data_IF_115462112105
#
_entry.id   IF_115462112105
#
_cell.length_a   1.000
_cell.length_b   1.000
_cell.length_c   1.000
_cell.angle_alpha   90.00
_cell.angle_beta   90.00
_cell.angle_gamma   90.00
#
_symmetry.space_group_name_H-M   'P 1'
#
loop_
_entity.id
_entity.type
_entity.pdbx_description
1 polymer ?
#
# COMPACT_ATOMS: atom_id res chain seq x y z
N UNK A 1 -14.84 15.58 6.97
CA UNK A 1 -15.80 14.36 6.74
C UNK A 1 -15.15 12.97 6.89
N UNK A 2 -14.61 12.63 7.87
CA UNK A 2 -13.85 11.53 8.22
C UNK A 2 -14.04 10.31 8.40
N UNK A 3 -15.44 9.95 8.93
CA UNK A 3 -15.86 9.56 9.21
C UNK A 3 -16.29 7.68 8.54
N UNK A 4 -16.21 7.67 7.36
CA UNK A 4 -16.45 6.45 6.76
C UNK A 4 -15.01 5.77 6.47
N UNK A 5 -13.89 6.49 5.99
CA UNK A 5 -12.97 5.83 6.64
C UNK A 5 -12.25 5.53 7.67
N UNK A 6 -12.69 5.86 8.54
CA UNK A 6 -12.10 5.50 10.06
C UNK A 6 -13.11 4.23 10.25
N UNK A 7 -14.35 4.33 9.94
CA UNK A 7 -15.08 2.83 9.98
C UNK A 7 -14.22 2.14 9.23
N UNK A 8 -14.07 1.96 7.97
CA UNK A 8 -13.40 0.82 7.04
C UNK A 8 -12.33 0.53 7.44
N UNK A 9 -11.53 1.42 7.76
CA UNK A 9 -10.16 0.79 8.34
C UNK A 9 -10.28 0.61 9.67
N UNK A 10 -11.21 1.02 10.49
CA UNK A 10 -11.16 -0.13 11.76
C UNK A 10 -12.06 -1.87 11.42
N UNK A 11 -13.05 -1.61 10.56
CA UNK A 11 -13.57 -2.69 10.10
C UNK A 11 -12.72 -3.39 9.53
N UNK A 12 -11.58 -3.38 8.90
CA UNK A 12 -10.44 -4.46 8.21
C UNK A 12 -9.85 -4.81 9.15
N UNK A 13 -9.47 -4.01 10.36
CA UNK A 13 -8.04 -4.34 11.00
C UNK A 13 -8.96 -5.14 12.45
N UNK A 14 -10.21 -4.72 12.83
CA UNK A 14 -10.88 -5.78 13.42
C UNK A 14 -11.37 -7.49 12.92
N UNK A 15 -11.45 -7.57 11.54
CA UNK A 15 -11.76 -8.72 11.08
C UNK A 15 -10.36 -9.09 10.93
N UNK A 16 -9.14 -8.76 10.65
CA UNK A 16 -7.86 -9.33 9.85
C UNK A 16 -7.01 -9.90 11.46
N UNK A 17 -7.50 -9.29 12.01
CA UNK A 17 -6.97 -9.24 13.72
C UNK A 17 -8.08 -10.91 14.22
N UNK A 18 -9.39 -10.70 14.17
CA UNK A 18 -10.32 -11.57 14.76
C UNK A 18 -10.26 -13.11 13.69
N UNK A 19 -10.01 -12.59 12.28
CA UNK A 19 -9.60 -14.14 11.50
C UNK A 19 -8.37 -14.54 11.76
N UNK A 20 -7.21 -13.84 11.94
CA UNK A 20 -5.78 -14.20 12.29
C UNK A 20 -5.95 -14.94 14.00
N UNK A 21 -6.87 -14.74 14.32
CA UNK A 21 -6.83 -15.12 16.09
C UNK A 21 -7.12 -16.66 15.84
N UNK A 22 -8.51 -16.75 15.53
CA UNK A 22 -9.35 -18.23 15.21
C UNK A 22 -8.45 -19.09 14.21
N UNK A 23 -7.60 -18.61 13.55
CA UNK A 23 -7.16 -19.66 12.59
C UNK A 23 -5.41 -19.66 13.25
N UNK A 24 -5.12 -18.93 13.79
CA UNK A 24 -3.38 -19.51 14.67
C UNK A 24 -2.50 -18.85 13.11
N UNK A 25 -2.88 -18.49 12.06
CA UNK A 25 -2.11 -18.43 10.84
C UNK A 25 -2.53 -17.15 9.76
N UNK A 26 -1.54 -16.51 9.35
CA UNK A 26 -1.65 -15.78 8.63
C UNK A 26 -1.76 -16.21 6.76
N UNK A 27 -2.90 -16.51 6.76
CA UNK A 27 -2.71 -16.90 5.43
C UNK A 27 -3.75 -16.13 4.31
N UNK A 28 -3.70 -15.60 2.91
CA UNK A 28 -4.28 -14.86 2.07
C UNK A 28 -5.41 -14.45 2.19
N UNK A 29 -6.08 -15.77 2.94
CA UNK A 29 -8.01 -15.68 3.06
C UNK A 29 -8.52 -14.84 4.26
N UNK A 30 -7.10 -14.57 5.05
CA UNK A 30 -7.98 -13.44 6.50
C UNK A 30 -7.66 -11.79 6.30
N UNK A 31 -6.57 -12.06 4.86
CA UNK A 31 -6.55 -10.78 4.31
C UNK A 31 -7.31 -10.27 3.18
N UNK A 32 -8.12 -10.98 2.90
CA UNK A 32 -9.70 -11.35 2.11
C UNK A 32 -10.71 -10.42 2.66
N UNK A 33 -10.49 -11.61 3.75
CA UNK A 33 -12.04 -11.59 4.43
C UNK A 33 -11.82 -9.93 5.45
N UNK A 34 -10.64 -9.17 5.36
CA UNK A 34 -10.58 -7.82 6.11
C UNK A 34 -10.91 -7.27 5.01
N UNK A 35 -10.45 -7.25 3.66
CA UNK A 35 -10.31 -6.67 2.50
C UNK A 35 -12.17 -6.37 1.95
N UNK A 36 -12.67 -7.39 2.31
CA UNK A 36 -14.25 -7.50 1.82
C UNK A 36 -15.42 -6.66 2.83
N UNK A 37 -14.58 -6.96 4.50
CA UNK A 37 -15.47 -6.61 5.18
C UNK A 37 -15.10 -4.70 4.97
N UNK A 38 -13.58 -4.04 4.99
CA UNK A 38 -13.69 -3.20 4.43
C UNK A 38 -14.89 -2.56 3.27
N UNK A 39 -14.76 -3.45 2.52
CA UNK A 39 -15.10 -2.63 1.19
C UNK A 39 -17.03 -3.12 1.39
N UNK A 40 -17.46 -3.67 2.20
CA UNK A 40 -18.74 -3.95 2.48
C UNK A 40 -19.11 -2.47 3.54
N UNK A 41 -18.12 -2.13 4.52
CA UNK A 41 -18.47 -0.96 5.00
C UNK A 41 -18.99 0.11 3.89
N UNK A 42 -17.92 0.64 3.00
CA UNK A 42 -18.20 1.52 1.97
C UNK A 42 -19.81 1.68 1.34
N UNK A 43 -19.96 0.01 0.81
CA UNK A 43 -21.48 -0.37 0.42
C UNK A 43 -22.33 -0.33 1.65
N UNK A 44 -22.41 -0.39 2.88
CA UNK A 44 -23.66 0.54 3.83
C UNK A 44 -23.21 1.94 3.62
N UNK A 45 -22.33 2.62 3.69
CA UNK A 45 -22.20 3.86 3.69
C UNK A 45 -23.00 4.51 2.22
N UNK A 46 -22.68 3.63 1.50
CA UNK A 46 -23.35 4.54 -0.05
C UNK A 46 -24.92 3.85 0.11
N UNK A 47 -25.56 3.00 0.86
CA UNK A 47 -26.93 2.24 1.23
C UNK A 47 -26.95 1.66 -0.27
N UNK A 48 -25.90 0.35 -0.75
CA UNK A 48 -26.59 0.19 -2.21
C UNK A 48 -25.60 -0.93 -1.70
N UNK A 49 -26.40 -2.47 -2.15
CA UNK A 49 -25.83 -3.98 -1.74
C UNK A 49 -25.21 -3.92 -2.87
N UNK A 50 -25.33 -3.76 -3.80
CA UNK A 50 -24.37 -4.18 -5.35
C UNK A 50 -23.02 -3.51 -4.98
N UNK A 51 -23.24 -1.89 -5.16
CA UNK A 51 -21.66 -1.63 -4.45
C UNK A 51 -21.08 -2.02 -3.74
N UNK A 52 -21.28 -2.63 -2.49
CA UNK A 52 -20.93 -3.46 -1.11
C UNK A 52 -20.28 -4.51 -1.61
N UNK A 53 -21.37 -5.62 -2.43
CA UNK A 53 -20.60 -6.28 -3.00
C UNK A 53 -19.17 -6.56 -4.23
N UNK A 54 -19.43 -5.59 -4.99
CA UNK A 54 -18.26 -4.71 -6.06
C UNK A 54 -16.89 -4.47 -5.00
N UNK A 55 -17.49 -3.27 -4.24
CA UNK A 55 -16.39 -3.21 -3.37
C UNK A 55 -15.55 -4.16 -2.27
N UNK A 56 -16.32 -4.83 -1.75
CA UNK A 56 -15.67 -6.03 -0.56
C UNK A 56 -15.01 -6.91 -2.08
N UNK A 57 -15.38 -7.37 -3.20
CA UNK A 57 -14.40 -8.14 -4.07
C UNK A 57 -13.25 -7.72 -4.31
N UNK A 58 -13.79 -6.08 -5.03
CA UNK A 58 -12.19 -5.69 -5.16
C UNK A 58 -11.24 -5.43 -4.17
N UNK A 59 -11.76 -4.68 -3.02
CA UNK A 59 -10.98 -4.84 -2.12
C UNK A 59 -10.23 -6.10 -1.38
N UNK A 60 -10.78 -6.77 -1.36
CA UNK A 60 -10.46 -8.72 -1.23
C UNK A 60 -9.41 -9.05 -2.06
N UNK A 61 -9.56 -9.17 -3.04
CA UNK A 61 -8.36 -9.60 -4.52
C UNK A 61 -7.16 -8.18 -4.31
N UNK A 62 -7.44 -7.01 -4.13
CA UNK A 62 -6.43 -6.29 -3.61
C UNK A 62 -5.57 -6.44 -2.19
N UNK A 63 -6.82 -6.92 -1.26
CA UNK A 63 -5.85 -7.22 0.08
C UNK A 63 -4.64 -8.47 0.08
N UNK A 64 -4.96 -9.68 -0.75
CA UNK A 64 -4.61 -11.11 -1.37
C UNK A 64 -3.17 -10.40 -2.12
N UNK A 65 -3.47 -9.40 -3.23
CA UNK A 65 -2.29 -8.89 -3.86
C UNK A 65 -1.19 -8.02 -2.87
N UNK A 66 -1.41 -7.43 -2.22
CA UNK A 66 -0.59 -6.92 -1.46
C UNK A 66 -0.46 -7.60 -0.18
N UNK A 67 -0.91 -8.82 -0.10
CA UNK A 67 -0.01 -10.02 0.79
C UNK A 67 0.41 -10.79 0.15
N UNK A 68 0.67 -10.94 -1.28
CA UNK A 68 1.75 -11.69 -1.97
C UNK A 68 2.93 -10.79 -2.91
N UNK A 69 2.31 -9.44 -2.66
CA UNK A 69 3.98 -8.35 -3.06
C UNK A 69 4.29 -8.90 -1.70
N UNK A 70 4.02 -8.56 -0.30
CA UNK A 70 4.71 -8.70 0.76
C UNK A 70 5.63 -9.97 0.75
N UNK A 71 4.94 -11.22 0.35
CA UNK A 71 5.70 -12.30 0.75
C UNK A 71 6.84 -12.71 -0.52
N UNK A 72 7.01 -11.79 -2.16
CA UNK A 72 7.84 -11.81 -2.98
C UNK A 72 8.79 -10.98 -2.68
N UNK A 73 8.71 -9.86 -0.89
CA UNK A 73 9.90 -8.76 -1.17
C UNK A 73 9.57 -7.67 -2.20
N UNK A 74 8.33 -7.53 -2.93
CA UNK A 74 8.09 -6.77 -3.74
C UNK A 74 7.81 -5.01 -2.72
N UNK A 75 8.64 -4.59 -2.91
CA UNK A 75 8.50 -3.34 -2.26
C UNK A 75 7.22 -2.27 -2.88
N UNK A 76 6.39 -2.55 -2.78
CA UNK A 76 5.41 -0.99 -3.51
C UNK A 76 6.23 0.15 -2.98
N UNK A 77 6.41 0.49 -1.96
CA UNK A 77 7.11 1.60 -1.57
C UNK A 77 8.26 1.39 -1.30
N UNK A 78 9.29 1.75 -2.62
CA UNK A 78 10.46 1.42 -2.16
C UNK A 78 10.72 2.22 -1.16
N UNK A 79 11.72 2.28 0.11
CA UNK A 79 12.47 3.47 0.84
C UNK A 79 13.02 4.03 0.34
N UNK A 80 14.21 3.94 -0.58
CA UNK A 80 15.05 4.85 -1.31
C UNK A 80 14.47 4.83 -3.25
N UNK A 81 13.37 5.39 -3.49
CA UNK A 81 12.75 5.44 -4.94
C UNK A 81 13.98 5.43 -5.56
N UNK A 82 14.19 4.99 -7.01
CA UNK A 82 15.33 5.39 -7.81
C UNK A 82 14.53 6.49 -8.25
N UNK A 83 15.60 7.79 -8.88
CA UNK A 83 15.20 8.92 -9.25
C UNK A 83 14.52 9.09 -10.14
N UNK A 84 13.98 8.28 -11.38
CA UNK A 84 12.57 7.63 -12.26
C UNK A 84 11.42 8.08 -11.49
N UNK A 85 11.36 7.66 -10.23
CA UNK A 85 10.05 7.70 -9.32
C UNK A 85 9.96 8.80 -8.73
N UNK A 86 11.10 9.52 -8.63
CA UNK A 86 11.03 11.01 -7.15
C UNK A 86 9.94 11.89 -8.35
N UNK A 87 9.00 12.70 -7.58
CA UNK A 87 8.01 13.40 -8.52
C UNK A 87 8.61 14.95 -8.61
N UNK A 88 8.34 15.92 -9.42
CA UNK A 88 9.00 17.08 -10.17
C UNK A 88 9.61 18.00 -8.81
N UNK A 89 9.27 17.53 -7.61
CA UNK A 89 9.46 18.31 -6.73
C UNK A 89 10.82 18.31 -5.81
N UNK A 90 11.44 16.82 -6.13
CA UNK A 90 12.38 15.92 -5.23
C UNK A 90 13.83 15.69 -5.78
N UNK A 91 14.46 16.79 -6.65
CA UNK A 91 15.33 16.57 -7.25
C UNK A 91 16.35 16.86 -6.82
N UNK A 92 17.01 15.36 -6.41
CA UNK A 92 18.32 15.59 -5.78
C UNK A 92 19.74 15.94 -6.76
N UNK A 93 20.59 16.48 -6.26
CA UNK A 93 21.27 17.07 -7.87
C UNK A 93 22.54 16.49 -7.33
N UNK A 94 22.71 15.44 -6.15
CA UNK A 94 24.03 15.01 -5.52
C UNK A 94 24.61 13.87 -6.52
N UNK A 95 24.23 13.77 -7.36
CA UNK A 95 24.72 12.56 -8.39
C UNK A 95 25.09 13.22 -9.35
N UNK A 96 24.80 14.71 -9.90
CA UNK A 96 25.28 15.26 -10.81
C UNK A 96 26.37 16.52 -10.57
N UNK A 97 26.28 16.56 -9.45
CA UNK A 97 27.08 17.45 -8.53
C UNK A 97 28.67 17.74 -8.80
N UNK A 98 28.84 16.43 -9.58
CA UNK A 98 30.50 16.51 -10.21
C UNK A 98 30.28 17.04 -11.56
N UNK A 99 30.54 18.55 -11.73
CA UNK A 99 30.05 19.29 -12.88
C UNK A 99 31.49 18.52 -13.90
N UNK A 100 30.68 18.34 -15.15
CA UNK A 100 31.61 17.98 -16.07
C UNK A 100 33.10 18.62 -16.55
N UNK A 101 33.93 19.40 -15.48
CA UNK A 101 34.87 20.17 -15.89
C UNK A 101 35.89 19.44 -14.84
N UNK A 102 35.94 18.16 -14.14
CA UNK A 102 36.85 17.70 -13.18
C UNK A 102 38.10 17.35 -14.09
N UNK A 103 38.14 17.66 -15.31
CA UNK A 103 39.80 17.52 -16.03
C UNK A 103 40.35 18.79 -15.77
N UNK A 104 39.96 19.83 -15.00
CA UNK A 104 40.35 21.04 -15.01
C UNK A 104 41.00 21.75 -13.67
N UNK A 105 40.45 20.48 -12.74
CA UNK A 105 40.94 20.74 -11.30
C UNK A 105 41.69 19.34 -10.99
N UNK A 106 42.57 19.44 -10.75
CA UNK A 106 43.65 17.99 -10.14
C UNK A 106 42.33 18.13 -8.72
N UNK A 107 42.39 16.67 -8.50
CA UNK A 107 42.28 15.99 -7.14
C UNK A 107 43.61 16.01 -6.38
N UNK A 108 43.98 16.54 -5.93
CA UNK A 108 45.56 16.44 -4.43
C UNK A 108 44.87 15.50 -3.52
N UNK A 109 45.26 13.88 -3.68
CA UNK A 109 45.74 12.78 -2.93
C UNK A 109 44.87 12.99 -1.62
#
# INVERSE_FOLDING_TARGET
MSFPIIGATTAFVCTTNAAASIRGKDDLLNWFLGGFAAGAMMGVWRRRVMTGWNMGMLFGILAIGKKYAVQNGWDVTPRNPPIASRGIWDWDFTLTAERPRNWTTGKDS
#
